data_IF_444982944069
#
_entry.id   IF_444982944069
#
_cell.length_a   1.000
_cell.length_b   1.000
_cell.length_c   1.000
_cell.angle_alpha   90.00
_cell.angle_beta   90.00
_cell.angle_gamma   90.00
#
_symmetry.space_group_name_H-M   'P 1'
#
loop_
_entity.id
_entity.type
_entity.pdbx_description
1 polymer ?
#
# COMPACT_ATOMS: atom_id res chain seq x y z
N UNK A 1 -0.38 -15.40 -3.64
CA UNK A 1 -0.58 -14.49 -2.81
C UNK A 1 -0.76 -13.25 -3.31
N UNK A 2 -1.05 -12.71 -2.68
CA UNK A 2 -1.56 -11.00 -2.76
C UNK A 2 -1.88 -10.41 -1.39
N UNK A 3 -1.64 -8.79 -1.63
CA UNK A 3 -1.77 -8.22 -0.75
C UNK A 3 -3.07 -6.70 -0.71
N UNK A 4 -3.49 -6.25 0.26
CA UNK A 4 -3.81 -4.90 0.30
C UNK A 4 -3.40 -4.08 1.33
N UNK A 5 -2.26 -3.41 1.46
CA UNK A 5 -1.48 -3.15 2.44
C UNK A 5 -2.09 -1.65 3.11
N UNK A 6 -2.76 -1.34 4.44
CA UNK A 6 -2.95 0.08 4.83
C UNK A 6 -1.46 0.90 5.23
N UNK A 7 -1.81 2.14 4.96
CA UNK A 7 -0.51 2.96 5.41
C UNK A 7 -1.10 3.74 6.06
N UNK A 8 -1.10 4.09 7.37
CA UNK A 8 -1.50 4.75 8.17
C UNK A 8 -0.99 6.15 8.60
N UNK A 9 -1.63 7.50 8.23
CA UNK A 9 -0.92 8.39 8.91
C UNK A 9 -1.69 9.05 10.34
N UNK A 10 -1.38 9.11 11.01
CA UNK A 10 -1.89 9.57 12.70
C UNK A 10 -1.40 11.33 12.70
N UNK A 11 -2.20 11.95 13.46
CA UNK A 11 -1.81 13.47 13.31
C UNK A 11 -0.74 14.20 13.78
N UNK A 12 0.11 13.05 14.59
CA UNK A 12 1.39 13.78 15.06
C UNK A 12 2.39 13.11 14.21
N UNK A 13 1.95 13.00 12.92
CA UNK A 13 3.52 11.93 12.17
C UNK A 13 3.75 13.40 11.81
N UNK A 14 5.18 13.55 10.61
CA UNK A 14 5.95 14.37 10.08
C UNK A 14 4.92 13.93 8.16
N UNK A 15 3.51 15.05 8.24
CA UNK A 15 3.14 14.72 7.40
C UNK A 15 4.27 14.91 5.66
N UNK A 16 5.27 15.31 5.57
CA UNK A 16 6.15 15.82 4.05
C UNK A 16 6.48 14.15 4.09
N UNK A 17 7.29 13.24 5.37
CA UNK A 17 7.97 11.98 5.62
C UNK A 17 6.75 11.20 4.60
N UNK A 18 5.78 11.34 5.43
CA UNK A 18 4.57 10.18 5.52
C UNK A 18 4.08 10.05 3.73
N UNK A 19 4.16 11.59 3.17
CA UNK A 19 3.80 11.87 1.98
C UNK A 19 4.87 11.19 0.99
N UNK A 20 6.40 11.55 1.44
CA UNK A 20 7.46 10.43 0.67
C UNK A 20 7.33 9.01 0.69
N UNK A 21 6.95 8.75 1.72
CA UNK A 21 7.03 7.14 1.76
C UNK A 21 5.52 6.58 1.39
N UNK A 22 4.23 7.75 0.96
CA UNK A 22 3.34 7.04 0.72
C UNK A 22 3.19 6.98 -1.23
N UNK A 23 4.28 8.27 -1.76
CA UNK A 23 4.62 7.93 -3.05
C UNK A 23 5.57 7.01 -2.99
N UNK A 24 6.80 6.42 -2.59
CA UNK A 24 7.87 4.95 -2.96
C UNK A 24 6.17 3.72 -2.55
N UNK A 25 5.67 3.75 -1.14
CA UNK A 25 4.78 2.53 -1.17
C UNK A 25 3.93 2.20 -2.20
N UNK A 26 3.30 3.46 -2.55
CA UNK A 26 2.42 3.04 -3.66
C UNK A 26 2.42 3.34 -5.33
N UNK A 27 3.35 4.13 -6.06
CA UNK A 27 4.06 4.35 -7.04
C UNK A 27 5.20 3.96 -7.33
N UNK A 28 5.68 3.20 -6.69
CA UNK A 28 6.49 2.02 -7.21
C UNK A 28 5.76 0.79 -8.11
N UNK A 29 6.59 1.18 -9.58
CA UNK A 29 5.99 -0.03 -10.53
C UNK A 29 4.59 0.28 -10.72
N UNK A 30 4.33 1.44 -10.91
CA UNK A 30 2.70 1.88 -11.43
C UNK A 30 1.83 1.42 -10.64
N UNK A 31 2.42 1.30 -8.96
CA UNK A 31 1.34 0.24 -8.11
C UNK A 31 0.79 -1.20 -8.08
N UNK A 32 1.58 -1.62 -9.35
CA UNK A 32 1.94 -3.08 -9.29
C UNK A 32 2.44 -3.90 -8.51
N UNK A 33 2.66 -4.06 -6.99
CA UNK A 33 3.42 -4.56 -6.23
C UNK A 33 2.61 -5.46 -5.04
N UNK A 34 2.45 -6.10 -4.20
CA UNK A 34 2.20 -7.05 -3.57
C UNK A 34 2.38 -6.79 -2.40
N UNK A 35 3.21 -5.50 -2.47
CA UNK A 35 3.43 -4.73 -0.67
C UNK A 35 3.09 -3.21 -1.18
N UNK A 36 2.42 -2.70 -2.29
CA UNK A 36 2.00 -1.77 -2.46
C UNK A 36 0.64 -1.35 -1.34
N UNK A 37 1.36 -0.05 -0.93
CA UNK A 37 0.09 0.56 -0.06
C UNK A 37 -1.07 0.62 -1.27
N UNK A 38 -2.70 0.36 -0.64
CA UNK A 38 -4.01 0.04 -1.18
C UNK A 38 -4.91 1.07 -0.49
N UNK A 39 -4.75 1.17 0.73
CA UNK A 39 -5.71 1.67 1.33
C UNK A 39 -4.99 2.99 1.93
N UNK A 40 -5.08 4.09 2.36
CA UNK A 40 -4.40 4.97 2.92
C UNK A 40 -5.13 5.62 3.73
N UNK A 41 -4.91 5.20 5.22
CA UNK A 41 -6.13 5.66 6.06
C UNK A 41 -5.13 7.07 7.11
N UNK A 42 -6.03 8.01 6.30
CA UNK A 42 -5.35 9.33 6.99
C UNK A 42 -6.36 10.51 8.43
N UNK A 43 -5.25 10.19 9.53
CA UNK A 43 -6.23 10.74 10.64
C UNK A 43 -7.22 12.29 10.11
N UNK A 44 -8.33 12.34 10.76
CA UNK A 44 -9.05 13.53 10.43
C UNK A 44 -7.86 14.85 10.55
N UNK A 45 -8.16 15.12 11.62
CA UNK A 45 -6.94 16.62 11.76
C UNK A 45 -6.12 16.46 10.64
N UNK A 46 -5.64 16.19 10.05
CA UNK A 46 -4.43 16.04 9.35
C UNK A 46 -4.67 15.67 7.54
N UNK A 47 -6.46 15.21 7.59
CA UNK A 47 -6.47 14.71 6.20
C UNK A 47 -6.38 15.68 4.92
N UNK A 48 -6.87 16.48 5.05
CA UNK A 48 -6.91 17.68 4.40
C UNK A 48 -5.29 18.06 3.54
N UNK A 49 -4.90 18.36 4.72
CA UNK A 49 -3.42 18.88 4.43
C UNK A 49 -2.75 17.83 3.23
N UNK A 50 -2.69 16.47 3.96
CA UNK A 50 -2.16 15.34 3.14
C UNK A 50 -2.40 15.08 2.14
N UNK A 51 -3.81 15.52 1.77
CA UNK A 51 -4.69 15.38 0.13
C UNK A 51 -3.97 16.34 -0.44
N UNK A 52 -3.67 17.39 -0.03
CA UNK A 52 -3.25 18.35 -1.02
C UNK A 52 -1.41 18.00 -1.17
N UNK A 53 -1.15 17.84 -0.28
CA UNK A 53 0.66 17.56 -0.03
C UNK A 53 0.65 16.17 -1.32
N UNK A 54 -0.07 14.77 -1.07
CA UNK A 54 0.22 13.74 -2.14
C UNK A 54 -0.45 13.99 -3.31
N UNK A 55 -1.51 15.13 -3.34
CA UNK A 55 -2.02 15.27 -5.01
C UNK A 55 -0.91 16.16 -5.62
N UNK A 56 -0.29 16.94 -4.93
CA UNK A 56 0.69 17.88 -5.51
C UNK A 56 2.20 16.79 -5.95
N UNK A 57 2.46 16.18 -5.13
CA UNK A 57 3.44 15.02 -4.93
C UNK A 57 3.27 14.30 -6.59
N UNK A 58 1.79 13.80 -6.50
CA UNK A 58 1.17 12.80 -7.61
C UNK A 58 1.84 13.45 -8.76
N UNK A 59 1.28 14.59 -9.06
CA UNK A 59 1.23 15.84 -9.97
C UNK A 59 2.40 15.72 -10.88
N UNK A 60 3.65 15.54 -10.16
CA UNK A 60 4.91 15.77 -10.96
C UNK A 60 5.40 14.42 -10.94
N UNK A 61 4.82 13.48 -11.42
CA UNK A 61 4.96 12.14 -12.04
C UNK A 61 4.79 11.55 -13.35
N UNK A 62 6.39 11.41 -13.87
CA UNK A 62 6.01 11.57 -15.52
C UNK A 62 5.90 10.32 -16.14
N UNK A 63 4.51 9.95 -16.92
CA UNK A 63 4.34 8.67 -17.37
C UNK A 63 4.91 8.63 -18.44
N UNK A 64 5.34 7.39 -18.61
CA UNK A 64 6.01 7.22 -20.49
C UNK A 64 6.70 6.01 -20.29
N UNK A 65 7.30 5.69 -21.50
CA UNK A 65 8.30 4.88 -21.95
C UNK A 65 9.65 4.85 -20.46
N UNK A 66 9.77 3.28 -20.27
CA UNK A 66 10.45 3.57 -19.25
C UNK A 66 12.25 3.74 -19.45
N UNK A 67 12.88 3.69 -20.57
CA UNK A 67 13.29 3.44 -21.33
C UNK A 67 14.12 4.88 -21.44
N UNK A 68 13.18 5.54 -21.61
CA UNK A 68 13.67 7.29 -21.60
C UNK A 68 13.78 7.77 -20.51
N UNK A 69 14.41 8.57 -20.34
CA UNK A 69 15.41 9.69 -19.51
C UNK A 69 14.03 10.21 -18.47
N UNK A 70 13.94 10.74 -17.69
CA UNK A 70 13.01 11.33 -16.56
C UNK A 70 11.41 11.00 -16.69
N UNK A 71 11.35 9.81 -17.05
CA UNK A 71 10.29 8.62 -16.22
C UNK A 71 10.12 8.24 -15.53
N UNK A 72 8.99 8.29 -14.69
CA UNK A 72 8.82 7.91 -13.28
C UNK A 72 8.00 6.86 -13.41
N UNK A 73 7.18 6.59 -14.30
CA UNK A 73 6.31 5.72 -13.78
C UNK A 73 5.55 5.08 -15.51
N UNK A 74 5.85 4.20 -15.74
CA UNK A 74 5.62 3.10 -16.74
C UNK A 74 4.16 2.24 -17.10
N UNK A 75 4.16 1.84 -18.10
CA UNK A 75 1.99 1.13 -18.14
C UNK A 75 1.92 0.22 -17.46
N UNK A 76 0.63 0.18 -17.42
CA UNK A 76 0.28 -1.86 -16.60
C UNK A 76 0.54 -2.75 -17.80
N UNK A 77 0.01 -3.82 -17.05
CA UNK A 77 0.39 -4.65 -17.51
C UNK A 77 -0.03 -5.74 -18.66
N UNK A 78 -1.28 -5.21 -18.73
CA UNK A 78 -2.23 -5.60 -19.55
C UNK A 78 -3.37 -4.70 -19.47
N UNK A 79 -4.37 -4.96 -20.92
CA UNK A 79 -5.80 -4.02 -20.46
C UNK A 79 -7.09 -4.28 -19.31
N UNK A 80 -6.83 -5.79 -18.66
CA UNK A 80 -7.35 -6.31 -17.58
C UNK A 80 -7.06 -5.87 -16.59
N UNK A 81 -6.04 -4.96 -16.01
CA UNK A 81 -5.33 -3.87 -15.37
C UNK A 81 -6.06 -2.80 -15.76
N UNK A 82 -5.88 -1.83 -16.74
CA UNK A 82 -6.58 -0.59 -16.82
C UNK A 82 -7.75 -0.90 -16.45
N UNK A 83 -8.69 -2.14 -17.03
CA UNK A 83 -10.08 -1.90 -16.76
C UNK A 83 -10.42 -2.13 -15.43
N UNK A 84 -9.53 -2.83 -14.73
CA UNK A 84 -9.73 -2.89 -13.41
C UNK A 84 -10.07 -1.70 -12.42
N UNK A 85 -9.12 -0.95 -12.67
CA UNK A 85 -8.55 0.42 -12.38
C UNK A 85 -9.56 1.52 -12.64
N UNK A 86 -10.30 1.38 -13.80
CA UNK A 86 -10.81 1.97 -14.23
C UNK A 86 -12.29 1.47 -13.84
N UNK A 87 -12.63 0.15 -13.34
CA UNK A 87 -13.80 -0.43 -12.12
C UNK A 87 -13.72 0.43 -11.04
N UNK A 88 -12.48 0.24 -10.19
CA UNK A 88 -12.13 0.68 -9.11
C UNK A 88 -12.23 2.53 -8.72
N UNK A 89 -12.42 3.14 -9.56
CA UNK A 89 -12.19 4.16 -10.00
C UNK A 89 -13.79 4.82 -10.27
N UNK A 90 -14.77 4.21 -10.57
CA UNK A 90 -15.85 4.38 -11.31
C UNK A 90 -16.80 3.92 -9.76
N UNK A 91 -16.65 2.87 -9.49
CA UNK A 91 -17.10 2.39 -8.34
C UNK A 91 -17.11 3.53 -7.16
N UNK A 92 -15.65 4.27 -6.62
CA UNK A 92 -15.47 5.49 -6.01
C UNK A 92 -16.26 7.02 -6.06
N UNK A 93 -16.15 6.80 -7.40
CA UNK A 93 -17.21 7.83 -7.71
C UNK A 93 -18.85 7.91 -7.34
N UNK A 94 -18.99 6.59 -8.24
CA UNK A 94 -20.49 5.83 -7.75
C UNK A 94 -21.12 6.15 -6.07
N UNK A 95 -20.20 5.98 -4.88
CA UNK A 95 -19.98 6.09 -3.69
C UNK A 95 -20.14 7.21 -3.67
N UNK A 96 -19.71 8.32 -3.98
CA UNK A 96 -19.80 9.89 -3.84
C UNK A 96 -18.40 10.27 -3.15
N UNK A 97 -17.31 9.18 -3.70
CA UNK A 97 -15.87 9.83 -3.53
C UNK A 97 -15.25 10.81 -4.55
N UNK A 98 -14.16 11.55 -4.88
CA UNK A 98 -13.77 12.54 -6.10
C UNK A 98 -12.61 12.42 -5.96
N UNK A 99 -12.00 12.29 -7.33
CA UNK A 99 -10.52 12.64 -8.00
C UNK A 99 -10.53 13.94 -7.53
N UNK A 100 -9.43 13.66 -6.93
CA UNK A 100 -7.97 14.62 -6.78
C UNK A 100 -6.49 14.98 -7.78
N UNK A 101 -6.39 13.39 -8.21
CA UNK A 101 -5.51 14.01 -9.62
C UNK A 101 -5.52 12.57 -10.49
N UNK A 102 -5.09 12.69 -11.55
CA UNK A 102 -5.07 11.39 -12.74
C UNK A 102 -6.54 11.20 -12.82
N UNK A 103 -6.88 9.98 -12.73
CA UNK A 103 -8.69 9.38 -12.77
C UNK A 103 -8.88 8.42 -13.92
N UNK A 104 -8.02 8.68 -15.41
CA UNK A 104 -8.20 8.62 -16.38
C UNK A 104 -6.85 7.50 -17.44
N UNK A 105 -7.16 7.64 -18.22
CA UNK A 105 -6.38 6.67 -19.52
C UNK A 105 -5.52 8.05 -19.90
N UNK A 106 -3.87 7.81 -19.96
CA UNK A 106 -3.41 8.64 -20.33
C UNK A 106 -3.26 9.03 -21.77
N UNK A 107 -2.76 10.01 -22.28
CA UNK A 107 -2.57 10.28 -23.68
C UNK A 107 -2.35 9.48 -24.83
N UNK A 108 -0.84 9.06 -24.09
CA UNK A 108 0.20 8.01 -24.97
C UNK A 108 -0.70 6.81 -25.75
N UNK A 109 -2.00 6.63 -24.73
CA UNK A 109 -2.85 5.52 -25.19
C UNK A 109 -2.08 3.74 -24.45
N UNK A 110 -2.75 3.25 -25.27
CA UNK A 110 -2.49 1.65 -24.49
C UNK A 110 -2.79 1.73 -23.39
N UNK A 111 -1.97 0.82 -22.26
CA UNK A 111 -2.28 0.48 -21.29
C UNK A 111 -1.58 1.77 -19.87
N UNK A 112 -1.31 2.77 -20.84
CA UNK A 112 -0.90 3.92 -20.03
C UNK A 112 -2.15 4.29 -18.89
N UNK A 113 -1.42 4.73 -17.69
CA UNK A 113 -2.90 5.25 -17.08
C UNK A 113 -2.64 6.49 -15.66
N UNK A 114 -3.01 7.54 -15.81
CA UNK A 114 -2.59 8.59 -14.59
C UNK A 114 -2.73 8.09 -13.75
N UNK A 115 -1.44 7.87 -12.67
CA UNK A 115 -1.58 8.07 -11.44
C UNK A 115 -2.47 8.69 -10.77
N UNK A 116 -3.14 8.52 -9.68
CA UNK A 116 -4.55 8.63 -9.31
C UNK A 116 -4.60 8.88 -7.64
N UNK A 117 -5.20 9.63 -7.31
CA UNK A 117 -5.93 10.09 -6.26
C UNK A 117 -7.17 10.18 -5.69
N UNK A 118 -7.72 9.54 -4.55
CA UNK A 118 -8.87 9.10 -4.17
C UNK A 118 -9.20 9.81 -3.06
N UNK A 119 -10.47 10.70 -2.97
CA UNK A 119 -10.76 11.39 -1.39
C UNK A 119 -12.19 10.65 -1.06
N UNK A 120 -12.46 10.87 -0.15
CA UNK A 120 -14.22 10.67 0.07
C UNK A 120 -14.41 9.11 -0.15
N UNK A 121 -13.28 8.85 0.35
CA UNK A 121 -13.95 6.60 0.17
C UNK A 121 -14.05 6.34 1.34
N UNK A 122 -15.05 5.25 1.50
CA UNK A 122 -15.82 4.67 2.24
C UNK A 122 -15.13 3.15 2.41
N UNK A 123 -15.71 2.37 3.59
CA UNK A 123 -15.01 1.28 3.60
C UNK A 123 -15.94 0.30 3.40
N UNK A 124 -17.16 0.33 2.19
CA UNK A 124 -17.94 -0.79 1.55
C UNK A 124 -17.50 -0.50 0.26
N UNK A 125 -16.58 0.47 -0.56
CA UNK A 125 -16.11 0.38 -1.58
C UNK A 125 -14.81 -0.77 -2.19
N UNK A 126 -15.07 -1.07 -3.18
CA UNK A 126 -14.13 -2.58 -3.91
C UNK A 126 -12.50 -1.77 -3.72
N UNK A 127 -11.86 -0.81 -3.58
CA UNK A 127 -10.51 -0.44 -3.35
C UNK A 127 -10.40 -0.54 -1.82
N UNK A 128 -11.46 -0.68 -0.37
CA UNK A 128 -11.53 -0.68 0.62
C UNK A 128 -11.26 -2.51 0.77
N UNK A 129 -11.67 -3.25 -0.26
CA UNK A 129 -11.15 -4.97 0.37
C UNK A 129 -10.81 -6.00 -0.81
N UNK A 130 -10.61 -4.69 -1.94
CA UNK A 130 -10.01 -5.65 -3.54
C UNK A 130 -8.44 -5.10 -3.50
N UNK A 131 -7.83 -5.98 -3.86
CA UNK A 131 -5.98 -5.55 -3.90
C UNK A 131 -6.68 -4.55 -5.92
N UNK A 132 -6.38 -3.45 -6.13
CA UNK A 132 -6.03 -2.31 -7.07
C UNK A 132 -4.77 -2.86 -8.23
N UNK A 133 -3.68 -3.09 -7.55
CA UNK A 133 -2.66 -3.68 -8.33
C UNK A 133 -2.49 -2.96 -9.77
N UNK A 134 -2.29 -1.47 -9.46
CA UNK A 134 -2.94 -0.31 -10.01
C UNK A 134 -1.85 1.18 -9.58
N UNK A 135 -2.27 2.20 -10.07
CA UNK A 135 -1.60 3.66 -9.75
C UNK A 135 -3.08 4.49 -9.21
N UNK A 136 -3.79 3.77 -8.04
CA UNK A 136 -4.71 4.43 -7.65
C UNK A 136 -4.41 4.71 -5.76
N UNK A 137 -4.51 5.60 -5.82
CA UNK A 137 -4.22 6.13 -4.19
C UNK A 137 -5.49 6.43 -3.56
N UNK A 138 -6.38 5.42 -2.86
CA UNK A 138 -7.78 5.66 -2.44
C UNK A 138 -7.56 6.09 -0.67
N UNK A 139 -7.98 7.60 -0.24
CA UNK A 139 -7.29 8.43 0.91
C UNK A 139 -9.23 8.06 1.74
N UNK A 140 -8.89 7.26 3.23
CA UNK A 140 -9.63 7.11 4.10
C UNK A 140 -9.92 7.62 5.41
N UNK A 141 -10.11 8.41 5.93
CA UNK A 141 -10.69 9.44 7.21
C UNK A 141 -10.93 8.42 8.36
N UNK A 142 -10.22 8.72 9.26
CA UNK A 142 -10.30 8.48 10.48
C UNK A 142 -10.32 9.19 11.75
N UNK A 143 -10.74 8.76 12.95
CA UNK A 143 -10.88 9.30 14.06
C UNK A 143 -9.56 8.89 15.14
N UNK A 144 -9.85 7.57 15.30
CA UNK A 144 -9.10 6.97 16.30
C UNK A 144 -8.52 6.02 16.15
N UNK A 145 -7.28 5.45 17.13
CA UNK A 145 -6.02 4.87 16.88
C UNK A 145 -7.09 3.27 16.99
N UNK A 146 -8.22 3.14 17.61
CA UNK A 146 -8.48 1.98 17.56
C UNK A 146 -9.70 1.56 16.69
N UNK A 147 -9.94 2.38 15.86
CA UNK A 147 -10.92 2.18 14.53
C UNK A 147 -9.99 1.98 13.91
N UNK A 148 -8.59 2.90 13.77
CA UNK A 148 -8.11 2.49 12.08
C UNK A 148 -7.14 1.23 12.72
N UNK A 149 -6.70 0.54 13.54
CA UNK A 149 -5.95 -0.36 13.55
C UNK A 149 -7.16 -1.70 13.19
N UNK A 150 -8.62 -1.86 13.50
CA UNK A 150 -9.75 -2.86 12.97
C UNK A 150 -9.98 -2.36 12.02
N UNK A 151 -9.92 -1.68 11.24
CA UNK A 151 -10.13 -1.01 9.91
C UNK A 151 -8.89 -1.60 8.89
N UNK A 152 -7.28 -1.65 9.30
CA UNK A 152 -6.74 -2.35 8.69
C UNK A 152 -6.52 -3.70 8.65
N UNK A 153 -7.44 -4.10 9.94
CA UNK A 153 -6.49 -5.65 10.32
C UNK A 153 -8.39 -6.32 9.41
N UNK A 154 -9.19 -5.80 9.12
CA UNK A 154 -10.37 -5.97 8.49
C UNK A 154 -10.31 -6.91 7.30
N UNK A 155 -9.14 -7.33 6.87
CA UNK A 155 -8.66 -7.96 5.58
C UNK A 155 -8.95 -9.25 5.37
N UNK A 156 -8.63 -10.09 4.66
CA UNK A 156 -8.47 -11.85 4.43
C UNK A 156 -6.63 -11.40 3.79
N UNK A 157 -6.17 -10.41 3.62
CA UNK A 157 -4.63 -9.95 3.59
C UNK A 157 -3.52 -9.89 4.83
N UNK A 158 -2.24 -9.88 4.65
CA UNK A 158 -1.60 -9.57 5.65
C UNK A 158 -0.39 -9.75 5.34
N UNK A 159 0.24 -8.84 4.35
CA UNK A 159 1.77 -9.18 3.64
C UNK A 159 2.33 -8.17 4.39
N UNK A 160 1.76 -6.76 4.07
CA UNK A 160 2.59 -5.72 4.21
C UNK A 160 1.79 -4.79 4.94
N UNK A 161 2.20 -3.85 6.16
CA UNK A 161 1.53 -2.90 6.27
C UNK A 161 2.18 -1.61 6.95
N UNK A 162 2.04 -0.59 6.49
CA UNK A 162 2.57 0.81 7.09
C UNK A 162 2.20 2.16 8.22
N UNK A 163 2.92 2.48 8.73
CA UNK A 163 2.31 3.86 9.51
C UNK A 163 3.00 4.63 9.67
N UNK A 164 2.71 5.78 9.87
CA UNK A 164 3.57 7.52 10.15
C UNK A 164 2.88 7.98 11.45
N UNK A 165 3.86 7.39 12.65
CA UNK A 165 3.52 8.58 14.19
C UNK A 165 4.85 9.04 14.72
N UNK A 166 4.89 9.91 15.93
CA UNK A 166 5.87 10.40 16.44
C UNK A 166 6.00 9.98 17.94
N UNK A 167 4.93 9.58 18.56
CA UNK A 167 4.42 8.92 19.89
C UNK A 167 5.28 7.75 19.59
N UNK A 168 6.13 7.48 20.67
CA UNK A 168 6.50 5.80 20.58
C UNK A 168 5.26 5.17 21.71
N UNK A 169 4.66 5.19 22.28
CA UNK A 169 3.62 4.59 23.14
C UNK A 169 2.62 4.31 21.57
N UNK A 170 2.28 5.10 21.04
CA UNK A 170 1.47 4.82 19.59
C UNK A 170 2.19 3.87 18.86
N UNK A 171 3.59 4.01 18.85
CA UNK A 171 4.20 3.08 18.06
C UNK A 171 3.93 1.86 17.88
N UNK A 172 4.46 1.66 19.68
CA UNK A 172 4.80 0.29 20.32
C UNK A 172 3.30 -0.24 20.01
N UNK A 173 1.87 0.23 20.05
CA UNK A 173 0.98 -0.46 20.19
C UNK A 173 0.40 -0.75 19.17
N UNK A 174 0.79 -0.07 18.26
CA UNK A 174 -0.21 -0.04 16.68
C UNK A 174 0.97 -1.38 16.06
N UNK A 175 2.19 -1.26 15.88
CA UNK A 175 2.90 -1.93 14.95
C UNK A 175 2.66 -3.81 15.65
N UNK A 176 2.08 -3.92 17.35
CA UNK A 176 1.85 -5.06 17.96
C UNK A 176 0.32 -5.35 17.63
N UNK A 177 -0.35 -4.62 17.30
CA UNK A 177 -1.77 -4.75 16.82
C UNK A 177 -2.17 -5.12 15.91
N UNK A 178 -1.59 -4.80 14.23
CA UNK A 178 -1.44 -4.92 13.33
C UNK A 178 -1.38 -6.18 12.79
N UNK A 179 -2.34 -7.07 12.36
CA UNK A 179 -1.97 -8.72 11.33
C UNK A 179 -1.31 -8.96 10.69
N UNK A 180 0.37 -8.30 10.29
CA UNK A 180 0.55 -8.75 9.14
C UNK A 180 2.25 -8.36 9.64
N UNK A 181 2.36 -9.29 8.17
CA UNK A 181 3.74 -10.36 8.50
C UNK A 181 4.90 -8.72 8.11
N UNK A 182 4.41 -8.10 7.58
CA UNK A 182 5.68 -7.00 8.02
C UNK A 182 4.94 -5.36 7.93
N UNK A 183 5.95 -4.85 8.76
CA UNK A 183 5.26 -3.59 9.59
C UNK A 183 6.40 -2.66 9.65
N UNK A 184 6.19 -1.41 8.19
CA UNK A 184 7.18 -0.38 7.72
C UNK A 184 6.28 0.76 8.99
N UNK A 185 7.17 1.47 10.06
CA UNK A 185 6.96 2.43 10.92
C UNK A 185 7.87 3.42 10.88
N UNK A 186 6.94 4.23 10.27
CA UNK A 186 7.93 5.78 9.43
C UNK A 186 8.99 5.83 8.20
N UNK A 187 8.51 5.26 7.33
CA UNK A 187 9.03 4.20 5.58
C UNK A 187 8.34 3.51 4.95
N UNK A 188 8.28 3.60 3.50
CA UNK A 188 7.68 3.95 2.62
C UNK A 188 8.05 2.46 1.77
N UNK A 189 9.58 1.66 2.34
CA UNK A 189 10.05 1.13 2.02
C UNK A 189 10.33 -0.39 3.27
N UNK A 190 9.94 -1.01 2.96
CA UNK A 190 9.99 -2.65 3.77
C UNK A 190 10.78 -3.72 3.11
N UNK A 191 11.50 -3.21 1.76
CA UNK A 191 11.98 -5.09 1.13
C UNK A 191 13.70 -4.76 1.40
N UNK A 192 13.46 -5.46 1.83
CA UNK A 192 15.57 -6.39 1.76
C UNK A 192 15.88 -6.91 2.48
N UNK A 193 17.03 -7.49 1.51
CA UNK A 193 17.45 -8.79 1.41
C UNK A 193 18.24 -9.25 3.02
N UNK A 194 18.14 -8.50 4.01
CA UNK A 194 18.66 -9.05 5.48
C UNK A 194 17.12 -9.28 6.05
N UNK A 195 16.15 -8.81 5.86
CA UNK A 195 14.99 -9.35 6.79
C UNK A 195 13.79 -10.07 5.79
N UNK A 196 13.16 -10.92 7.05
CA UNK A 196 12.15 -11.87 6.47
C UNK A 196 10.80 -11.19 5.23
N UNK A 197 10.76 -11.10 4.32
CA UNK A 197 9.69 -11.36 3.33
C UNK A 197 8.61 -12.19 3.67
N UNK A 198 7.33 -12.16 4.11
CA UNK A 198 6.34 -12.83 3.98
C UNK A 198 5.12 -12.49 4.32
N UNK A 199 4.51 -13.11 5.00
CA UNK A 199 2.10 -12.43 4.90
C UNK A 199 2.36 -13.54 6.32
N UNK A 200 0.69 -13.32 6.48
CA UNK A 200 0.24 -14.27 7.51
C UNK A 200 -1.11 -14.09 6.75
N UNK A 201 -2.75 -14.92 7.38
CA UNK A 201 -3.78 -14.82 6.34
C UNK A 201 -3.59 -15.38 5.63
N UNK A 202 -4.72 -15.29 4.25
CA UNK A 202 -4.59 -15.83 2.98
C UNK A 202 -3.60 -15.12 1.47
N UNK A 203 -2.62 -13.90 2.68
CA UNK A 203 -1.74 -13.74 1.62
C UNK A 203 -0.39 -14.56 1.93
N UNK A 204 -0.63 -15.80 2.53
CA UNK A 204 -0.13 -16.87 2.59
C UNK A 204 1.25 -17.37 3.72
N UNK A 205 2.03 -18.71 3.70
CA UNK A 205 2.76 -18.94 4.75
C UNK A 205 4.29 -19.15 3.97
N UNK A 206 5.01 -18.93 4.97
CA UNK A 206 6.49 -19.02 4.48
C UNK A 206 7.23 -17.60 4.91
N UNK A 207 8.14 -17.76 4.51
CA UNK A 207 9.75 -16.40 4.19
C UNK A 207 9.98 -16.52 3.35
N UNK A 208 10.21 -15.13 2.96
CA UNK A 208 11.81 -15.08 1.90
C UNK A 208 12.80 -14.46 2.39
N UNK A 209 13.32 -14.52 2.04
CA UNK A 209 15.30 -13.42 2.53
C UNK A 209 15.60 -14.09 3.91
N UNK A 210 16.25 -13.42 4.63
CA UNK A 210 17.11 -13.60 5.33
C UNK A 210 17.56 -14.69 5.75
N UNK A 211 18.12 -15.71 6.65
CA UNK A 211 18.03 -17.01 7.38
C UNK A 211 17.07 -17.55 6.96
N UNK A 212 15.77 -16.94 7.56
CA UNK A 212 14.52 -17.79 7.35
C UNK A 212 14.37 -18.06 6.31
N UNK A 213 14.50 -17.75 4.91
CA UNK A 213 14.43 -17.83 3.55
C UNK A 213 14.73 -19.37 3.13
N UNK A 214 15.35 -20.36 3.86
CA UNK A 214 16.03 -21.59 3.61
C UNK A 214 15.36 -22.51 4.61
N UNK A 215 14.42 -22.20 5.43
CA UNK A 215 13.94 -22.93 6.20
C UNK A 215 12.95 -23.23 5.61
N UNK A 216 12.04 -22.76 4.61
CA UNK A 216 10.81 -23.45 4.04
C UNK A 216 11.22 -24.51 2.72
N UNK A 217 12.92 -24.83 2.85
CA UNK A 217 13.45 -25.94 1.63
C UNK A 217 14.36 -26.87 2.61
N UNK A 218 13.81 -26.62 4.04
CA UNK A 218 14.87 -27.67 4.79
C UNK A 218 13.66 -28.75 5.44
N UNK A 219 14.08 -29.91 5.85
CA UNK A 219 12.76 -30.89 6.87
C UNK A 219 14.36 -30.93 7.91
N UNK A 220 13.22 -30.92 9.42
CA UNK A 220 14.18 -31.38 10.38
C UNK A 220 14.50 -32.74 10.62
N UNK A 221 14.92 -33.43 11.16
CA UNK A 221 15.33 -35.04 11.45
C UNK A 221 15.89 -35.04 12.37
N UNK A 222 15.29 -35.61 13.23
CA UNK A 222 15.71 -36.11 14.27
C UNK A 222 16.38 -37.69 14.30
N UNK A 223 17.98 -37.43 14.66
CA UNK A 223 18.92 -39.15 14.65
C UNK A 223 18.86 -39.33 16.54
N UNK A 224 18.59 -40.55 16.93
CA UNK A 224 18.75 -40.84 18.22
C UNK A 224 19.97 -42.09 17.88
N UNK A 225 20.78 -41.92 18.00
CA UNK A 225 22.07 -43.10 18.14
C UNK A 225 22.86 -43.59 19.52
N UNK A 226 22.71 -44.86 19.67
CA UNK A 226 23.37 -45.47 20.64
C UNK A 226 24.15 -46.41 20.14
N UNK A 227 25.73 -46.25 21.18
CA UNK A 227 26.93 -47.10 20.65
C UNK A 227 27.33 -48.18 22.25
#
# INVERSE_FOLDING_TARGET
>A
LGGNAPFIVFDDADLDAAVEGAMISKFRNNGQTCVCANRIYVQAGVYDAFAAKLSAAVAKLNVGDGLKAGITTGPLINEDAVEKVEEHIADVLAGGGMVMAGGKRHELGGTFYEPTVLTGVTGDMKVATEETFGPVAPLFKFDTEEEVIRRANDTIFGLASYFYARDIGRITRVQEQLEYGMVGVNTGLISTEVAPFGGVKQSGLGREGSHHGIEDYMELKYICLSV
#
